data_IF_014199783691
#
_entry.id   IF_014199783691
#
_cell.length_a   1.000
_cell.length_b   1.000
_cell.length_c   1.000
_cell.angle_alpha   90.00
_cell.angle_beta   90.00
_cell.angle_gamma   90.00
#
_symmetry.space_group_name_H-M   'P 1'
#
loop_
_entity.id
_entity.type
_entity.pdbx_description
1 polymer ?
#
# COMPACT_ATOMS: atom_id res chain seq x y z
N UNK A 1 23.28 18.02 3.23
CA UNK A 1 22.09 17.02 3.61
C UNK A 1 20.89 18.09 2.97
N UNK A 2 20.55 17.91 1.31
CA UNK A 2 19.55 18.61 0.83
C UNK A 2 18.33 17.62 1.14
N UNK A 3 16.96 18.70 1.14
CA UNK A 3 16.81 19.85 0.90
C UNK A 3 15.59 20.15 0.54
N UNK A 4 14.91 21.12 0.97
CA UNK A 4 12.96 20.52 0.56
C UNK A 4 12.97 21.39 -1.43
N UNK A 5 11.90 20.37 -1.91
CA UNK A 5 11.61 20.62 -2.90
C UNK A 5 10.21 20.98 -2.95
N UNK A 6 9.08 21.29 -2.74
CA UNK A 6 7.68 21.81 -2.83
C UNK A 6 8.07 22.47 -4.16
N UNK A 7 7.16 21.72 -5.48
CA UNK A 7 7.46 22.36 -6.53
C UNK A 7 6.62 23.87 -6.60
N UNK A 8 7.67 24.79 -6.42
CA UNK A 8 7.36 26.41 -6.48
C UNK A 8 7.01 27.04 -7.92
N UNK A 9 7.23 25.80 -8.97
CA UNK A 9 7.32 26.56 -10.17
C UNK A 9 5.94 25.82 -11.13
N UNK A 10 5.17 25.71 -10.79
CA UNK A 10 3.88 25.85 -11.94
C UNK A 10 3.29 27.41 -11.96
N UNK A 11 4.26 28.32 -12.52
CA UNK A 11 4.28 29.21 -13.48
C UNK A 11 5.37 29.54 -14.15
N UNK A 12 5.52 29.05 -15.46
CA UNK A 12 5.55 29.45 -16.75
C UNK A 12 5.20 29.00 -17.95
N UNK A 13 4.73 28.67 -19.02
CA UNK A 13 4.20 30.14 -19.64
C UNK A 13 3.27 29.60 -21.01
N UNK A 14 1.99 30.26 -21.25
CA UNK A 14 1.67 30.10 -22.74
C UNK A 14 2.70 30.41 -23.51
N UNK A 15 2.11 29.34 -24.79
CA UNK A 15 2.47 29.39 -26.44
C UNK A 15 3.16 27.81 -26.68
N UNK A 16 1.73 27.50 -27.75
CA UNK A 16 2.35 25.80 -27.50
C UNK A 16 3.65 25.46 -28.49
N UNK A 17 4.24 24.63 -28.13
CA UNK A 17 5.55 24.02 -28.79
C UNK A 17 5.47 22.34 -28.04
N UNK A 18 5.20 21.36 -28.65
CA UNK A 18 5.76 20.18 -28.33
C UNK A 18 5.17 19.19 -27.13
N UNK A 19 4.03 18.41 -27.13
CA UNK A 19 4.17 17.01 -27.10
C UNK A 19 5.13 16.10 -26.87
N UNK A 20 5.60 16.76 -25.68
CA UNK A 20 6.51 16.09 -24.41
C UNK A 20 5.57 15.50 -23.43
N UNK A 21 4.46 15.86 -23.15
CA UNK A 21 3.77 15.08 -22.06
C UNK A 21 2.91 14.22 -22.43
N UNK A 22 2.84 13.72 -23.49
CA UNK A 22 2.06 12.75 -24.13
C UNK A 22 2.97 11.04 -23.59
N UNK A 23 4.23 11.35 -23.37
CA UNK A 23 4.64 10.06 -22.51
C UNK A 23 4.83 10.65 -21.40
N UNK A 24 3.33 9.92 -20.74
CA UNK A 24 3.45 9.56 -18.62
C UNK A 24 4.04 8.01 -19.40
N UNK A 25 5.51 7.97 -18.26
CA UNK A 25 5.29 6.43 -17.67
C UNK A 25 4.25 6.19 -17.03
N UNK A 26 3.28 5.14 -17.75
CA UNK A 26 2.26 4.63 -17.24
C UNK A 26 2.74 4.72 -15.62
N UNK A 27 2.50 5.32 -14.50
CA UNK A 27 2.44 5.30 -13.15
C UNK A 27 3.02 3.63 -12.97
N UNK A 28 3.67 3.26 -12.11
CA UNK A 28 4.04 2.10 -11.33
C UNK A 28 3.07 1.66 -10.77
N UNK A 29 1.98 1.15 -10.90
CA UNK A 29 1.19 0.00 -9.66
C UNK A 29 1.88 -0.67 -9.17
N UNK A 30 2.58 -0.36 -8.66
CA UNK A 30 3.30 -1.56 -7.66
C UNK A 30 2.24 -1.66 -6.92
N UNK A 31 1.24 -2.50 -7.25
CA UNK A 31 1.27 -3.68 -6.07
C UNK A 31 2.13 -3.70 -5.03
N UNK A 32 1.62 -3.13 -4.58
CA UNK A 32 2.15 -3.47 -2.87
C UNK A 32 1.80 -4.45 -2.35
N UNK A 33 2.35 -5.68 -3.19
CA UNK A 33 2.35 -6.75 -2.40
C UNK A 33 3.38 -6.96 -0.93
N UNK A 34 2.70 -6.14 0.64
CA UNK A 34 4.06 -6.38 1.19
C UNK A 34 4.19 -7.43 1.58
N UNK A 35 5.23 -8.46 0.86
CA UNK A 35 5.49 -9.64 0.75
C UNK A 35 5.93 -10.12 2.61
N UNK A 36 6.22 -9.19 3.47
CA UNK A 36 6.33 -9.18 4.85
C UNK A 36 4.92 -9.41 5.55
N UNK A 37 3.63 -9.63 5.12
CA UNK A 37 2.31 -9.59 5.55
C UNK A 37 1.92 -10.75 5.34
N UNK A 38 2.07 -11.26 4.29
CA UNK A 38 1.79 -12.45 4.28
C UNK A 38 2.54 -13.85 5.01
N UNK A 39 3.73 -13.64 4.97
CA UNK A 39 4.83 -14.51 5.70
C UNK A 39 4.78 -13.76 7.53
N UNK A 40 4.70 -13.01 8.07
CA UNK A 40 4.25 -12.50 9.29
C UNK A 40 3.19 -13.19 9.57
N UNK A 41 2.38 -12.70 8.94
CA UNK A 41 0.55 -13.23 9.22
C UNK A 41 0.24 -14.72 9.09
N UNK A 42 1.35 -15.23 8.24
CA UNK A 42 0.74 -16.76 7.83
C UNK A 42 0.26 -18.16 9.31
N UNK A 43 0.61 -17.81 10.13
CA UNK A 43 0.41 -18.45 11.70
C UNK A 43 -0.77 -18.04 11.90
N UNK A 44 -1.12 -16.91 11.66
CA UNK A 44 -2.51 -16.05 12.42
C UNK A 44 -3.63 -16.29 11.37
N UNK A 45 -3.33 -16.54 10.00
CA UNK A 45 -4.10 -16.76 9.27
C UNK A 45 -4.66 -18.14 9.57
N UNK A 46 -3.81 -18.92 9.63
CA UNK A 46 -4.06 -20.52 8.96
C UNK A 46 -5.03 -20.63 10.76
N UNK A 47 -4.56 -19.82 11.53
CA UNK A 47 -5.38 -20.37 13.14
C UNK A 47 -6.80 -19.66 13.35
N UNK A 48 -6.73 -18.59 12.68
CA UNK A 48 -8.13 -17.65 12.52
C UNK A 48 -8.71 -17.12 11.58
N UNK A 49 -8.56 -17.34 10.35
CA UNK A 49 -8.74 -16.82 8.89
C UNK A 49 -8.86 -17.96 7.80
N UNK A 50 -8.41 -19.04 8.34
CA UNK A 50 -8.36 -20.27 7.32
C UNK A 50 -9.54 -20.23 6.49
N UNK A 51 -10.81 -19.84 7.16
CA UNK A 51 -11.66 -20.63 6.12
C UNK A 51 -12.28 -19.18 5.12
N UNK A 52 -11.32 -18.00 4.90
CA UNK A 52 -11.15 -17.39 4.40
C UNK A 52 -10.58 -17.61 2.77
N UNK A 53 -11.49 -17.66 1.44
CA UNK A 53 -11.23 -17.95 0.37
C UNK A 53 -10.09 -16.80 -0.13
N UNK A 54 -9.10 -17.38 -0.86
CA UNK A 54 -8.04 -15.95 -1.33
C UNK A 54 -8.45 -14.85 -1.94
N UNK A 55 -7.75 -14.30 -2.54
CA UNK A 55 -8.06 -13.01 -3.22
C UNK A 55 -9.32 -11.64 -2.94
N UNK A 56 -8.70 -10.82 -3.27
CA UNK A 56 -9.36 -9.40 -3.25
C UNK A 56 -9.20 -8.84 -2.11
N UNK A 57 -8.56 -9.06 -0.93
CA UNK A 57 -8.16 -8.71 -0.23
C UNK A 57 -8.51 -8.93 1.07
N UNK A 58 -9.74 -10.02 1.28
CA UNK A 58 -10.57 -11.02 2.05
C UNK A 58 -9.95 -11.06 3.31
N UNK A 59 -8.67 -12.21 3.36
CA UNK A 59 -7.56 -12.55 4.22
C UNK A 59 -7.10 -11.26 4.94
N UNK A 60 -6.93 -10.26 4.62
CA UNK A 60 -6.53 -8.92 5.17
C UNK A 60 -7.64 -8.01 6.13
N UNK A 61 -9.02 -8.24 5.39
CA UNK A 61 -10.20 -7.70 6.20
C UNK A 61 -10.12 -8.51 7.48
N UNK A 62 -9.90 -9.98 7.65
CA UNK A 62 -9.91 -10.93 8.53
C UNK A 62 -9.53 -10.85 9.29
N UNK A 63 -8.17 -10.87 8.96
CA UNK A 63 -6.61 -10.15 9.77
C UNK A 63 -7.14 -9.01 10.84
N UNK A 64 -7.61 -7.91 9.62
CA UNK A 64 -7.58 -6.48 10.16
C UNK A 64 -9.14 -7.00 11.56
N UNK A 65 -9.73 -7.17 11.18
CA UNK A 65 -11.04 -7.74 12.16
C UNK A 65 -10.62 -8.14 13.56
N UNK A 66 -9.70 -9.16 13.26
CA UNK A 66 -8.87 -9.97 14.58
C UNK A 66 -7.81 -9.45 14.94
N UNK A 67 -7.26 -8.31 14.69
CA UNK A 67 -5.94 -7.24 15.12
C UNK A 67 -5.99 -7.81 16.41
N UNK A 68 -6.71 -7.91 17.85
CA UNK A 68 -6.38 -8.54 18.88
C UNK A 68 -6.00 -9.38 19.32
N UNK A 69 -6.57 -10.39 19.11
CA UNK A 69 -6.19 -12.04 19.03
C UNK A 69 -4.98 -12.23 17.62
N UNK A 70 -4.07 -11.24 17.18
CA UNK A 70 -3.38 -11.78 16.02
C UNK A 70 -2.01 -11.85 17.33
N UNK A 71 -0.90 -12.16 16.80
CA UNK A 71 0.28 -12.11 16.96
C UNK A 71 1.19 -10.99 17.17
N UNK A 72 1.84 -10.63 18.00
CA UNK A 72 2.37 -8.42 18.04
C UNK A 72 3.07 -8.14 17.17
N UNK A 73 3.53 -9.20 16.08
CA UNK A 73 4.17 -8.87 14.98
C UNK A 73 3.25 -9.00 13.51
N UNK A 74 2.47 -9.95 13.88
CA UNK A 74 1.22 -9.42 12.55
C UNK A 74 0.23 -8.28 12.66
N UNK A 75 0.15 -8.13 14.16
CA UNK A 75 -0.73 -6.61 14.44
C UNK A 75 0.02 -5.72 14.15
N UNK A 76 1.09 -5.31 14.43
CA UNK A 76 2.35 -4.48 14.03
C UNK A 76 1.77 -4.38 12.69
N UNK A 77 2.08 -5.39 11.65
CA UNK A 77 2.03 -5.08 10.39
C UNK A 77 0.60 -4.75 9.90
N UNK A 78 -0.45 -5.24 10.27
CA UNK A 78 -1.87 -4.83 10.13
C UNK A 78 -1.73 -3.19 10.81
N UNK A 79 -1.29 -2.80 11.57
CA UNK A 79 -1.53 -1.35 12.11
C UNK A 79 -1.06 -0.87 10.59
N UNK A 80 0.01 -1.52 10.35
CA UNK A 80 0.63 -0.45 9.32
C UNK A 80 -0.01 -0.69 7.70
N UNK A 81 -0.12 -1.73 7.52
CA UNK A 81 -0.99 -1.77 6.29
C UNK A 81 -2.32 -1.09 6.73
N UNK A 82 -3.32 -1.10 7.41
CA UNK A 82 -4.49 -0.22 7.99
C UNK A 82 -3.97 1.38 7.75
N UNK A 83 -2.89 1.59 8.15
CA UNK A 83 -2.41 3.68 7.80
C UNK A 83 -2.42 3.44 6.38
N UNK A 84 -1.80 2.77 5.09
CA UNK A 84 -1.30 2.67 3.88
C UNK A 84 -2.89 2.95 3.22
N UNK A 85 -3.48 2.27 3.83
CA UNK A 85 -5.23 2.02 2.91
C UNK A 85 -5.92 2.88 3.22
N UNK A 86 -5.59 3.99 3.93
CA UNK A 86 -6.76 5.16 4.29
C UNK A 86 -6.08 6.20 3.88
N UNK A 87 -5.08 6.36 3.21
CA UNK A 87 -5.05 7.66 2.18
C UNK A 87 -5.97 7.04 0.64
#
# INVERSE_FOLDING_TARGET
>A
MTGSILPAAVRMAATGFLMVYMSLPAQPALAQSNPDLRKTCEADHHRLCSAIAPGGGRILQCLAAREKELTEECAAVIRRYKSQYRD
#
